data_IF_446143674917
#
_entry.id   IF_446143674917
#
_cell.length_a   1.000
_cell.length_b   1.000
_cell.length_c   1.000
_cell.angle_alpha   90.00
_cell.angle_beta   90.00
_cell.angle_gamma   90.00
#
_symmetry.space_group_name_H-M   'P 1'
#
loop_
_entity.id
_entity.type
_entity.pdbx_description
1 polymer ?
#
# COMPACT_ATOMS: atom_id res chain seq x y z
N UNK A 1 11.31 -25.44 -12.62
CA UNK A 1 10.71 -24.23 -11.90
C UNK A 1 9.73 -23.40 -12.74
N UNK A 2 8.55 -23.25 -13.17
CA UNK A 2 7.79 -22.49 -13.85
C UNK A 2 8.28 -21.00 -13.60
N UNK A 3 8.43 -20.04 -14.62
CA UNK A 3 9.37 -18.94 -14.14
C UNK A 3 7.93 -17.67 -14.43
N UNK A 4 8.08 -17.39 -12.76
CA UNK A 4 7.10 -16.00 -12.26
C UNK A 4 8.38 -14.87 -12.21
N UNK A 5 8.33 -13.99 -13.10
CA UNK A 5 8.80 -12.96 -13.39
C UNK A 5 8.39 -12.13 -12.48
N UNK A 6 9.02 -10.62 -12.35
CA UNK A 6 8.64 -9.58 -11.47
C UNK A 6 7.78 -8.94 -12.77
N UNK A 7 6.45 -8.61 -11.93
CA UNK A 7 5.75 -7.36 -12.55
C UNK A 7 6.08 -6.31 -12.34
N UNK A 8 6.51 -5.58 -11.36
CA UNK A 8 6.58 -3.99 -10.87
C UNK A 8 7.49 -4.56 -9.70
N UNK A 9 8.59 -3.39 -9.31
CA UNK A 9 9.18 -3.17 -8.40
C UNK A 9 9.02 -1.49 -8.00
N UNK A 10 8.73 -1.64 -6.13
CA UNK A 10 8.13 0.12 -5.74
C UNK A 10 9.13 -0.36 -4.51
N UNK A 11 9.72 0.83 -4.23
CA UNK A 11 10.75 1.11 -3.21
C UNK A 11 10.65 2.65 -2.80
N UNK A 12 10.08 2.12 -1.58
CA UNK A 12 9.90 3.12 -0.40
C UNK A 12 11.08 3.01 0.21
N UNK A 13 11.51 4.46 1.49
CA UNK A 13 13.01 4.96 2.25
C UNK A 13 13.24 3.78 2.74
N UNK A 14 12.09 2.58 3.44
CA UNK A 14 12.41 1.69 4.26
C UNK A 14 12.14 0.19 3.57
N UNK A 15 11.22 0.11 3.00
CA UNK A 15 11.29 -1.01 2.12
C UNK A 15 10.98 -1.20 0.97
N UNK A 16 11.16 -2.23 0.68
CA UNK A 16 10.84 -2.06 -1.12
C UNK A 16 9.74 -3.73 -1.63
N UNK A 17 8.70 -3.15 -2.13
CA UNK A 17 7.98 -4.20 -2.25
C UNK A 17 7.83 -4.64 -3.91
N UNK A 18 8.09 -6.26 -4.24
CA UNK A 18 7.55 -6.29 -5.26
C UNK A 18 6.73 -6.98 -6.04
N UNK A 19 5.98 -6.67 -6.87
CA UNK A 19 4.92 -7.11 -7.45
C UNK A 19 5.24 -8.77 -8.27
N UNK A 20 4.76 -9.76 -8.35
CA UNK A 20 5.21 -10.88 -8.82
C UNK A 20 3.97 -10.70 -10.51
N UNK A 21 4.04 -11.37 -11.40
CA UNK A 21 3.52 -11.80 -12.48
C UNK A 21 2.28 -12.83 -12.06
N UNK A 22 2.48 -13.85 -10.82
CA UNK A 22 1.11 -14.29 -10.56
C UNK A 22 0.89 -13.85 -9.28
N UNK A 23 1.10 -12.50 -9.11
CA UNK A 23 -0.04 -11.63 -7.96
C UNK A 23 0.61 -11.38 -6.65
N UNK A 24 1.41 -12.63 -6.47
CA UNK A 24 2.15 -12.37 -4.94
C UNK A 24 2.91 -11.17 -5.00
N UNK A 25 2.99 -10.94 -3.86
CA UNK A 25 3.81 -9.52 -3.29
C UNK A 25 5.31 -10.09 -2.51
N UNK A 26 6.26 -9.59 -2.89
CA UNK A 26 7.52 -10.10 -2.09
C UNK A 26 8.13 -8.77 -1.41
N UNK A 27 8.38 -8.70 -0.18
CA UNK A 27 8.74 -7.38 -0.11
C UNK A 27 10.18 -7.61 1.20
N UNK A 28 11.66 -6.90 0.77
CA UNK A 28 12.26 -6.38 1.73
C UNK A 28 12.77 -5.24 2.71
N UNK A 29 13.19 -4.96 3.71
CA UNK A 29 13.87 -4.15 4.28
C UNK A 29 13.42 -4.21 5.46
N UNK A 30 13.15 -2.97 6.31
CA UNK A 30 12.39 -2.64 7.60
C UNK A 30 11.49 -3.14 7.87
N UNK A 31 10.99 -3.89 9.25
CA UNK A 31 9.60 -4.55 9.01
C UNK A 31 9.17 -3.93 10.65
N UNK A 32 9.73 -2.60 11.23
CA UNK A 32 9.41 -1.35 11.94
C UNK A 32 8.17 -1.37 11.20
N UNK A 33 7.03 -0.35 12.30
CA UNK A 33 6.05 0.01 11.49
C UNK A 33 4.96 -1.01 10.84
N UNK A 34 5.42 -2.25 10.97
CA UNK A 34 4.69 -3.53 10.70
C UNK A 34 4.61 -3.98 9.13
N UNK A 35 5.03 -3.07 8.83
CA UNK A 35 5.43 -2.99 6.94
C UNK A 35 5.68 -4.43 6.24
N UNK A 36 5.98 -5.34 6.95
CA UNK A 36 6.25 -6.73 6.99
C UNK A 36 5.49 -7.53 7.64
N UNK A 37 4.66 -8.91 7.59
CA UNK A 37 4.30 -9.44 8.59
C UNK A 37 5.04 -10.25 9.40
N UNK A 38 4.85 -10.26 10.88
CA UNK A 38 5.67 -11.24 11.75
C UNK A 38 6.25 -12.55 11.31
N UNK A 39 7.64 -13.09 11.50
CA UNK A 39 7.97 -14.62 11.80
C UNK A 39 7.67 -14.97 13.07
N UNK A 40 7.02 -16.12 13.45
CA UNK A 40 6.69 -16.90 14.48
C UNK A 40 6.48 -16.35 15.53
N UNK A 41 6.17 -17.35 16.46
CA UNK A 41 6.43 -16.42 17.79
C UNK A 41 7.85 -15.91 18.54
N UNK A 42 7.71 -14.42 18.29
CA UNK A 42 9.34 -14.32 18.92
C UNK A 42 9.38 -13.86 20.55
N UNK A 43 10.16 -14.81 20.82
CA UNK A 43 10.60 -14.35 22.31
C UNK A 43 10.44 -13.22 23.04
N UNK A 44 10.28 -13.05 23.75
CA UNK A 44 10.02 -11.38 24.15
C UNK A 44 9.86 -9.98 23.77
N UNK A 45 8.89 -10.00 22.74
CA UNK A 45 8.32 -8.38 22.12
C UNK A 45 9.06 -8.25 21.63
N UNK A 46 10.51 -8.39 21.38
CA UNK A 46 10.93 -7.34 19.86
C UNK A 46 10.95 -8.27 18.61
N UNK A 47 10.43 -7.51 18.34
CA UNK A 47 10.31 -7.95 15.95
C UNK A 47 11.91 -7.21 16.00
N UNK A 48 12.40 -8.08 15.49
CA UNK A 48 13.79 -7.33 14.64
C UNK A 48 13.25 -7.12 13.47
N UNK A 49 13.76 -5.97 12.84
CA UNK A 49 13.90 -5.89 11.66
C UNK A 49 14.63 -7.23 10.99
N UNK A 50 14.15 -7.74 10.13
CA UNK A 50 14.26 -9.33 8.61
C UNK A 50 14.43 -8.06 7.41
N UNK A 51 15.42 -8.80 6.81
CA UNK A 51 16.05 -8.06 5.36
C UNK A 51 15.65 -9.88 4.52
N UNK A 52 14.17 -10.47 4.90
CA UNK A 52 14.10 -11.93 4.21
C UNK A 52 13.04 -11.36 3.07
N UNK A 53 12.84 -11.89 1.97
CA UNK A 53 11.66 -11.97 0.69
C UNK A 53 10.85 -12.81 1.62
N UNK A 54 9.47 -11.77 1.89
CA UNK A 54 8.08 -12.50 2.31
C UNK A 54 7.59 -12.38 1.31
N UNK A 55 6.39 -13.63 0.94
CA UNK A 55 5.43 -13.91 0.53
C UNK A 55 4.26 -13.43 1.06
N UNK A 56 3.48 -12.53 0.26
CA UNK A 56 1.94 -12.46 0.87
C UNK A 56 1.43 -13.05 -0.72
N UNK A 57 -0.20 -13.40 -0.23
CA UNK A 57 -1.18 -13.19 -1.08
C UNK A 57 -2.25 -12.47 -1.30
N UNK A 58 -2.43 -11.85 -1.80
CA UNK A 58 -3.92 -11.26 -1.44
C UNK A 58 -5.06 -12.05 -1.95
N UNK A 59 -5.68 -12.44 -1.33
CA UNK A 59 -6.92 -13.47 -1.65
C UNK A 59 -8.67 -12.96 -1.18
N UNK A 60 -9.39 -12.66 -2.17
CA UNK A 60 -10.69 -11.67 -2.42
C UNK A 60 -11.61 -13.06 -2.00
N UNK A 61 -11.52 -13.75 -0.45
CA UNK A 61 -12.21 -14.34 -0.14
C UNK A 61 -13.28 -14.08 0.81
N UNK A 62 -14.72 -13.88 0.36
CA UNK A 62 -15.58 -13.60 1.41
C UNK A 62 -15.87 -14.94 2.35
N UNK A 63 -14.85 -14.47 3.87
CA UNK A 63 -14.81 -14.61 4.95
C UNK A 63 -13.88 -14.10 5.76
N UNK A 64 -14.19 -13.64 6.49
CA UNK A 64 -13.50 -12.63 7.77
C UNK A 64 -11.68 -13.07 7.79
N UNK A 65 -11.06 -11.95 7.51
CA UNK A 65 -9.62 -12.13 8.05
C UNK A 65 -9.50 -13.24 9.54
N UNK A 66 -9.70 -14.29 9.24
CA UNK A 66 -9.69 -15.11 10.53
C UNK A 66 -8.31 -15.28 11.07
N UNK A 67 -8.26 -14.54 12.05
CA UNK A 67 -8.39 -14.77 13.79
C UNK A 67 -7.09 -15.17 13.93
N UNK A 68 -6.48 -16.14 12.93
CA UNK A 68 -5.67 -17.06 13.29
C UNK A 68 -4.06 -16.70 12.68
N UNK A 69 -3.32 -16.31 13.30
CA UNK A 69 -1.74 -16.26 12.59
C UNK A 69 -1.12 -17.20 12.25
N UNK A 70 -1.82 -18.01 11.04
CA UNK A 70 -1.09 -18.81 10.26
C UNK A 70 -0.76 -18.64 9.19
N UNK A 71 0.40 -18.04 8.84
CA UNK A 71 1.51 -17.82 7.73
C UNK A 71 1.42 -19.48 7.02
N UNK A 72 1.60 -19.41 5.52
CA UNK A 72 1.93 -20.33 5.18
C UNK A 72 3.16 -20.40 5.01
N UNK A 73 4.02 -21.16 6.12
CA UNK A 73 5.49 -21.26 5.90
C UNK A 73 5.27 -22.75 5.29
N UNK A 74 5.76 -23.02 4.10
CA UNK A 74 5.96 -24.65 3.96
C UNK A 74 7.08 -25.39 4.49
N UNK A 75 6.44 -26.38 5.15
CA UNK A 75 6.64 -27.07 5.95
C UNK A 75 7.50 -28.12 5.24
N UNK A 76 8.97 -28.54 5.90
CA UNK A 76 10.52 -29.06 5.76
C UNK A 76 9.53 -30.65 5.16
N UNK A 77 9.00 -31.07 4.05
CA UNK A 77 8.99 -32.49 3.67
C UNK A 77 9.57 -32.41 2.05
N UNK A 78 10.51 -32.40 1.66
CA UNK A 78 10.52 -32.61 0.33
C UNK A 78 10.52 -33.46 -0.15
N UNK A 79 9.35 -33.42 -0.55
CA UNK A 79 8.72 -34.46 -1.70
C UNK A 79 8.85 -34.22 -3.21
N UNK A 80 9.57 -34.73 -3.93
CA UNK A 80 10.42 -35.35 -4.68
C UNK A 80 9.56 -33.93 -5.96
N UNK A 81 10.37 -32.96 -5.95
CA UNK A 81 10.33 -31.77 -7.23
C UNK A 81 9.98 -32.50 -8.51
N UNK A 82 8.52 -32.82 -9.14
CA UNK A 82 8.09 -33.25 -10.35
C UNK A 82 8.25 -31.69 -11.19
N UNK A 83 8.78 -31.69 -12.12
CA UNK A 83 9.29 -30.32 -12.97
C UNK A 83 7.76 -29.74 -12.97
N UNK A 84 7.81 -28.49 -12.33
CA UNK A 84 6.16 -27.80 -12.50
C UNK A 84 5.55 -27.80 -13.91
N UNK A 85 4.39 -28.51 -13.92
CA UNK A 85 3.69 -27.54 -15.43
C UNK A 85 3.49 -26.63 -14.95
N UNK A 86 3.88 -25.86 -16.51
CA UNK A 86 3.72 -24.51 -16.78
C UNK A 86 1.97 -24.33 -16.66
N UNK A 87 1.54 -23.85 -14.91
CA UNK A 87 -0.66 -24.04 -15.78
C UNK A 87 -0.23 -21.85 -15.58
N UNK A 88 -1.11 -21.87 -17.16
CA UNK A 88 -1.56 -20.89 -17.16
C UNK A 88 -2.30 -19.87 -16.11
N UNK A 89 -1.88 -19.33 -15.33
CA UNK A 89 -1.91 -19.06 -13.96
C UNK A 89 -3.56 -17.86 -14.53
N UNK A 90 -4.72 -18.44 -14.70
CA UNK A 90 -5.68 -17.86 -15.22
C UNK A 90 -5.85 -16.38 -14.06
N UNK A 91 -5.37 -15.08 -14.00
CA UNK A 91 -5.75 -13.88 -12.96
C UNK A 91 -7.23 -13.63 -13.31
N UNK A 92 -7.60 -13.87 -12.32
CA UNK A 92 -9.18 -13.33 -12.12
C UNK A 92 -9.73 -11.15 -12.50
N UNK A 93 -10.38 -10.78 -12.54
CA UNK A 93 -10.48 -9.68 -13.49
C UNK A 93 -10.24 -8.82 -12.27
N UNK A 94 -10.12 -8.98 -10.90
CA UNK A 94 -9.69 -8.19 -9.60
C UNK A 94 -8.15 -8.18 -9.67
N UNK A 95 -7.40 -8.42 -10.64
CA UNK A 95 -6.13 -9.02 -9.57
C UNK A 95 -5.45 -7.42 -9.44
N UNK A 96 -4.47 -7.81 -8.62
CA UNK A 96 -3.11 -6.73 -8.47
C UNK A 96 -2.57 -6.16 -9.61
N UNK A 97 -2.80 -4.83 -9.68
CA UNK A 97 -1.94 -4.20 -11.13
C UNK A 97 -0.96 -3.27 -10.65
N UNK A 98 -0.94 -2.82 -9.76
CA UNK A 98 0.32 -1.55 -9.36
C UNK A 98 0.39 -2.10 -7.98
N UNK A 99 1.66 -2.43 -7.44
CA UNK A 99 2.24 -2.28 -5.96
C UNK A 99 2.94 -0.54 -5.33
N UNK A 100 2.63 -0.06 -4.23
CA UNK A 100 3.34 0.66 -3.41
C UNK A 100 4.14 0.18 -2.44
N UNK A 101 5.24 1.32 -2.36
CA UNK A 101 6.04 1.21 -1.08
C UNK A 101 6.64 2.46 -0.26
N UNK A 102 5.52 2.88 0.61
CA UNK A 102 6.13 4.30 1.18
C UNK A 102 6.74 4.31 2.12
N UNK A 103 6.84 5.26 3.56
CA UNK A 103 7.33 5.44 4.00
C UNK A 103 6.88 4.35 5.27
N UNK A 104 6.05 4.65 6.10
CA UNK A 104 5.21 3.79 6.83
C UNK A 104 4.17 2.45 6.55
N UNK A 105 3.69 2.61 5.59
CA UNK A 105 2.57 1.56 4.88
C UNK A 105 3.54 0.83 3.25
N UNK A 106 2.67 0.06 2.71
CA UNK A 106 2.60 -0.33 1.37
C UNK A 106 1.30 -0.42 1.35
N UNK A 107 1.15 -0.45 -0.02
CA UNK A 107 -0.33 -0.71 -0.57
C UNK A 107 -0.02 -1.28 -2.62
N UNK A 108 -1.32 -1.36 -2.61
CA UNK A 108 -1.14 -1.84 -4.06
C UNK A 108 -2.90 -1.82 -4.51
N UNK A 109 -3.20 -1.08 -6.06
CA UNK A 109 -4.00 -0.97 -6.76
C UNK A 109 -4.14 -2.59 -7.34
N UNK A 110 -5.82 -2.87 -7.61
CA UNK A 110 -6.18 -3.90 -8.12
C UNK A 110 -6.36 -3.32 -9.91
N UNK A 111 -7.01 -4.62 -10.25
CA UNK A 111 -7.39 -3.89 -12.24
C UNK A 111 -9.22 -3.75 -11.99
N UNK A 112 -9.99 -3.71 -11.13
CA UNK A 112 -11.08 -3.16 -10.89
C UNK A 112 -10.82 -1.68 -9.86
N UNK A 113 -9.44 -1.47 -9.59
CA UNK A 113 -9.21 -0.17 -9.24
C UNK A 113 -9.63 -0.39 -7.84
N UNK A 114 -9.65 -0.99 -7.26
CA UNK A 114 -9.55 -1.28 -5.61
C UNK A 114 -8.42 -1.17 -5.00
N UNK A 115 -8.44 0.01 -3.66
CA UNK A 115 -7.20 0.12 -2.96
C UNK A 115 -6.79 -1.12 -1.93
N UNK A 116 -5.91 -1.56 -1.60
CA UNK A 116 -5.33 -2.71 -0.60
C UNK A 116 -4.06 -2.09 0.23
N UNK A 117 -4.36 -1.80 1.42
CA UNK A 117 -3.02 -1.67 2.09
C UNK A 117 -2.96 -2.47 3.44
N UNK A 118 -1.59 -1.95 4.11
CA UNK A 118 -1.05 -2.80 5.38
C UNK A 118 -0.37 -1.94 5.40
N UNK A 119 0.72 -2.23 7.03
CA UNK A 119 1.76 -1.39 7.87
C UNK A 119 1.00 -0.30 8.79
N UNK A 120 1.54 0.31 9.26
CA UNK A 120 1.10 0.87 10.12
C UNK A 120 0.07 1.96 11.10
N UNK A 121 -0.63 2.35 11.49
CA UNK A 121 -2.09 2.72 11.98
C UNK A 121 -1.38 4.28 12.32
N UNK A 122 -0.12 4.20 12.83
CA UNK A 122 0.47 5.32 13.49
C UNK A 122 1.59 5.91 13.05
N UNK A 123 1.98 7.17 12.97
CA UNK A 123 3.08 7.67 11.94
C UNK A 123 3.88 8.25 13.14
N UNK A 124 5.17 7.42 13.68
CA UNK A 124 6.15 7.79 14.15
C UNK A 124 7.16 8.49 13.42
N UNK A 125 6.96 9.44 13.07
CA UNK A 125 7.94 10.32 12.62
C UNK A 125 7.72 11.85 12.94
N UNK A 126 8.43 11.98 14.24
CA UNK A 126 8.94 12.80 15.00
C UNK A 126 8.14 14.16 15.18
N UNK A 127 6.81 13.78 15.75
CA UNK A 127 6.07 15.04 15.94
C UNK A 127 5.87 14.15 18.18
N UNK A 128 5.82 15.00 19.05
CA UNK A 128 5.34 14.74 20.57
C UNK A 128 3.73 14.16 20.41
N UNK A 129 2.87 14.55 19.32
CA UNK A 129 1.88 13.82 18.68
C UNK A 129 1.54 12.51 19.53
N UNK A 130 0.46 12.52 20.65
CA UNK A 130 -0.28 11.19 21.10
C UNK A 130 -0.78 10.57 19.76
N UNK A 131 -0.70 9.17 20.20
CA UNK A 131 -1.20 8.01 18.28
C UNK A 131 -2.53 8.75 17.89
N UNK A 132 -2.84 9.49 16.66
CA UNK A 132 -3.93 10.00 16.41
C UNK A 132 -4.25 9.03 15.11
N UNK A 133 -5.25 8.17 15.17
CA UNK A 133 -5.58 7.25 14.42
C UNK A 133 -5.70 7.64 12.83
N UNK A 134 -4.22 7.42 12.09
CA UNK A 134 -3.70 7.92 11.33
C UNK A 134 -4.21 7.44 9.71
N UNK A 135 -5.34 5.84 9.91
CA UNK A 135 -5.94 5.45 8.91
C UNK A 135 -7.18 5.32 9.34
N UNK A 136 -8.71 5.41 8.53
CA UNK A 136 -9.45 5.43 9.20
C UNK A 136 -10.64 3.52 9.35
N UNK A 137 -9.71 3.06 9.64
CA UNK A 137 -9.47 1.32 10.19
C UNK A 137 -10.01 1.49 11.68
N UNK A 138 -11.17 0.93 11.84
CA UNK A 138 -11.46 0.44 12.90
C UNK A 138 -10.90 -1.13 13.00
N UNK A 139 -10.43 -1.56 14.09
CA UNK A 139 -9.46 -2.60 14.39
C UNK A 139 -7.64 -2.64 14.00
N UNK A 140 -7.17 -3.36 15.15
CA UNK A 140 -5.94 -3.42 15.49
C UNK A 140 -5.08 -3.41 14.22
N UNK A 141 -3.47 -3.01 13.93
CA UNK A 141 -2.35 -2.72 12.83
C UNK A 141 -2.67 -4.26 12.31
N UNK A 142 -2.75 -3.89 11.35
CA UNK A 142 -2.71 -5.40 10.43
C UNK A 142 -1.73 -5.57 9.78
N UNK A 143 -1.08 -6.79 9.53
CA UNK A 143 0.12 -7.33 9.04
C UNK A 143 -0.36 -7.80 7.42
N UNK A 144 -1.39 -7.99 7.49
CA UNK A 144 -2.33 -8.17 6.08
C UNK A 144 -2.69 -7.37 5.08
N UNK A 145 -2.56 -7.19 4.46
CA UNK A 145 -3.18 -6.28 3.06
C UNK A 145 -4.92 -6.47 3.57
N UNK A 146 -5.44 -5.36 3.39
CA UNK A 146 -6.89 -4.99 3.77
C UNK A 146 -7.48 -3.78 2.70
N UNK A 147 -8.48 -4.09 2.16
CA UNK A 147 -9.56 -3.19 1.27
C UNK A 147 -9.87 -1.96 1.76
N UNK A 148 -9.56 -1.36 1.22
CA UNK A 148 -9.91 0.71 1.48
C UNK A 148 -11.30 0.71 1.08
N UNK A 149 -12.55 0.02 1.54
CA UNK A 149 -14.03 0.27 0.72
C UNK A 149 -14.18 1.70 0.75
N UNK A 150 -13.86 2.65 1.34
CA UNK A 150 -14.12 4.11 1.43
C UNK A 150 -13.77 4.97 -0.56
N UNK A 151 -12.47 4.16 -1.02
CA UNK A 151 -12.43 4.07 -1.94
C UNK A 151 -12.92 3.18 -3.32
N UNK A 152 -13.08 3.51 -4.27
CA UNK A 152 -13.37 2.99 -5.31
C UNK A 152 -12.88 3.45 -6.69
N UNK A 153 -12.48 2.53 -7.69
CA UNK A 153 -11.92 2.93 -9.29
C UNK A 153 -11.04 3.52 -9.37
N UNK A 154 -10.03 3.39 -8.16
CA UNK A 154 -9.07 3.75 -8.17
C UNK A 154 -7.91 3.75 -9.47
N UNK A 155 -7.55 4.90 -10.09
CA UNK A 155 -6.40 4.93 -11.38
C UNK A 155 -4.69 4.67 -11.06
N UNK A 156 -4.48 5.47 -9.91
CA UNK A 156 -3.24 5.59 -9.75
C UNK A 156 -2.99 6.35 -8.01
N UNK A 157 -2.16 5.70 -7.45
CA UNK A 157 -1.94 5.62 -6.32
C UNK A 157 -0.50 6.31 -6.35
N UNK A 158 0.04 7.23 -4.72
CA UNK A 158 0.97 7.44 -4.30
C UNK A 158 1.16 7.78 -3.21
N UNK A 159 2.22 6.59 -2.96
CA UNK A 159 2.10 6.66 -1.21
C UNK A 159 4.03 7.10 -0.81
N UNK A 160 2.94 8.30 -0.04
CA UNK A 160 4.48 9.09 0.83
C UNK A 160 5.31 8.17 1.75
N UNK A 161 5.71 8.91 2.81
CA UNK A 161 6.12 8.93 3.74
C UNK A 161 4.73 8.64 5.24
N UNK A 162 4.33 9.54 5.05
CA UNK A 162 2.82 9.46 6.39
C UNK A 162 1.85 10.08 5.71
N UNK A 163 1.24 9.94 4.20
CA UNK A 163 0.07 10.28 3.50
C UNK A 163 -0.01 9.91 2.36
N UNK A 164 -1.11 9.90 1.41
CA UNK A 164 -1.72 9.20 0.06
C UNK A 164 -2.17 10.46 -0.43
N UNK A 165 -1.84 9.98 -2.14
CA UNK A 165 -2.79 10.53 -3.18
C UNK A 165 -3.57 9.79 -4.02
N UNK A 166 -4.65 9.68 -4.16
CA UNK A 166 -5.20 8.62 -5.38
C UNK A 166 -5.53 9.27 -6.32
N UNK A 167 -5.67 9.32 -7.27
CA UNK A 167 -6.56 9.64 -8.82
C UNK A 167 -7.65 8.36 -9.05
N UNK A 168 -9.18 8.66 -8.62
CA UNK A 168 -10.13 7.91 -8.38
C UNK A 168 -10.96 8.38 -9.86
N UNK A 169 -11.28 7.27 -10.81
CA UNK A 169 -12.47 7.65 -11.97
C UNK A 169 -13.42 8.28 -11.73
N UNK A 170 -14.04 9.41 -11.95
CA UNK A 170 -15.38 9.60 -12.00
C UNK A 170 -16.13 10.20 -13.04
N UNK A 171 -17.86 10.22 -13.47
CA UNK A 171 -18.43 9.98 -14.57
C UNK A 171 -18.05 11.00 -15.14
N UNK A 172 -17.74 12.08 -14.63
CA UNK A 172 -16.77 13.37 -15.10
C UNK A 172 -15.76 12.75 -15.60
N UNK A 173 -15.18 13.33 -17.39
CA UNK A 173 -14.15 12.77 -17.59
C UNK A 173 -12.83 12.76 -17.33
N UNK A 174 -12.82 13.74 -15.88
CA UNK A 174 -11.95 13.97 -14.96
C UNK A 174 -11.50 13.22 -13.65
N UNK A 175 -10.29 12.30 -13.73
CA UNK A 175 -10.50 11.81 -12.33
C UNK A 175 -10.09 12.73 -11.24
N UNK A 176 -10.49 12.53 -9.95
CA UNK A 176 -10.59 13.13 -8.46
C UNK A 176 -9.18 12.99 -7.61
N UNK A 177 -8.66 14.03 -7.37
CA UNK A 177 -7.35 13.85 -6.59
C UNK A 177 -8.41 13.61 -4.84
N UNK A 178 -7.45 12.55 -4.30
CA UNK A 178 -8.26 11.80 -3.25
C UNK A 178 -6.88 12.35 -2.05
N UNK A 179 -7.11 12.57 -1.00
CA UNK A 179 -5.97 12.62 -0.15
C UNK A 179 -6.38 12.24 1.83
N UNK A 180 -5.41 11.92 1.63
CA UNK A 180 -5.09 11.06 3.32
C UNK A 180 -3.96 10.94 4.34
N UNK A 181 -3.86 10.57 5.43
CA UNK A 181 -2.68 10.61 6.08
C UNK A 181 -2.21 11.96 7.01
N UNK A 182 -1.01 12.20 7.22
CA UNK A 182 -0.34 13.40 8.06
C UNK A 182 -0.49 14.49 6.96
N UNK A 183 -0.97 16.00 7.59
CA UNK A 183 -1.36 16.72 6.95
C UNK A 183 -0.34 18.18 7.58
N UNK A 184 0.46 17.61 8.61
CA UNK A 184 0.71 18.96 9.11
C UNK A 184 1.56 19.47 8.51
N UNK A 185 1.70 19.42 7.42
CA UNK A 185 3.16 20.17 6.52
C UNK A 185 1.94 20.99 5.40
N UNK A 186 0.89 21.05 5.46
CA UNK A 186 -0.04 20.77 4.22
C UNK A 186 0.55 19.96 3.25
N UNK A 187 0.72 18.44 3.26
CA UNK A 187 0.67 17.75 2.01
C UNK A 187 -0.54 17.73 1.74
N UNK A 188 -1.58 17.16 2.46
CA UNK A 188 -2.81 16.82 1.97
C UNK A 188 -2.83 17.72 0.48
N UNK A 189 -3.02 18.68 0.94
CA UNK A 189 -3.98 20.17 0.11
C UNK A 189 -4.78 20.56 -0.11
N UNK A 190 -5.71 20.21 1.16
CA UNK A 190 -6.61 20.45 1.28
C UNK A 190 -7.29 21.76 2.26
N UNK A 191 -6.02 22.16 1.94
CA UNK A 191 -6.25 24.16 2.43
C UNK A 191 -6.26 23.93 3.96
N UNK A 192 -5.98 22.61 4.65
CA UNK A 192 -5.98 22.66 6.20
C UNK A 192 -4.24 22.00 6.35
N UNK A 193 -4.18 22.34 7.75
CA UNK A 193 -2.56 21.07 8.39
C UNK A 193 -3.11 20.36 9.41
N UNK A 194 -4.40 19.69 9.24
CA UNK A 194 -4.67 18.69 9.77
C UNK A 194 -4.23 17.51 9.13
N UNK A 195 -3.99 16.40 10.42
CA UNK A 195 -4.47 15.26 10.18
C UNK A 195 -5.67 14.52 8.95
N UNK A 196 -5.87 13.78 8.56
CA UNK A 196 -7.26 13.40 7.31
C UNK A 196 -6.94 11.61 7.66
N UNK A 197 -7.86 11.26 8.25
CA UNK A 197 -8.00 10.03 8.86
C UNK A 197 -8.76 8.94 7.46
N UNK A 198 -9.76 9.96 6.81
CA UNK A 198 -10.33 9.40 6.18
C UNK A 198 -9.89 9.52 4.48
N UNK A 199 -9.50 8.72 3.35
CA UNK A 199 -9.88 9.48 1.88
C UNK A 199 -10.98 10.76 1.91
N UNK A 200 -9.92 11.95 1.40
CA UNK A 200 -11.02 13.14 1.29
C UNK A 200 -10.48 13.52 0.13
N UNK A 201 -11.48 14.03 -0.67
CA UNK A 201 -11.44 14.93 -2.09
C UNK A 201 -10.84 16.13 -1.67
N UNK A 202 -9.60 16.08 -2.48
CA UNK A 202 -9.21 17.68 -3.35
C UNK A 202 -9.40 18.37 -4.03
N UNK A 203 -10.26 19.24 -3.59
CA UNK A 203 -11.07 20.46 -4.49
C UNK A 203 -9.98 21.11 -5.51
N UNK A 204 -10.41 21.55 -6.39
CA UNK A 204 -9.90 22.43 -7.53
C UNK A 204 -8.48 21.99 -8.34
N UNK A 205 -8.12 20.70 -8.68
CA UNK A 205 -6.91 20.73 -9.10
C UNK A 205 -6.97 19.98 -10.83
N UNK A 206 -8.20 20.54 -11.61
CA UNK A 206 -8.38 19.94 -12.90
C UNK A 206 -8.09 18.35 -13.52
N UNK A 207 -7.57 18.36 -14.41
CA UNK A 207 -7.89 16.91 -14.82
C UNK A 207 -6.59 16.39 -14.68
N UNK A 208 -6.70 15.37 -13.34
CA UNK A 208 -5.11 14.81 -13.27
C UNK A 208 -4.86 13.74 -13.82
N UNK A 209 -3.56 13.61 -14.63
CA UNK A 209 -3.17 12.09 -15.29
C UNK A 209 -1.75 11.32 -14.18
N UNK A 210 -1.27 12.47 -13.60
CA UNK A 210 -0.34 11.64 -12.72
C UNK A 210 -0.28 12.45 -11.23
N UNK A 211 0.05 11.74 -9.93
CA UNK A 211 0.36 12.05 -9.11
C UNK A 211 1.60 10.73 -8.04
N UNK A 212 2.29 11.81 -7.19
CA UNK A 212 3.25 11.90 -6.80
C UNK A 212 3.62 12.19 -5.03
N UNK A 213 4.13 11.42 -3.95
CA UNK A 213 4.22 11.61 -2.91
C UNK A 213 5.17 11.65 -1.97
N UNK A 214 6.41 12.73 -1.62
CA UNK A 214 7.35 12.46 -0.78
C UNK A 214 7.79 12.12 0.93
N UNK A 215 8.12 12.84 1.26
CA UNK A 215 8.36 12.85 2.77
C UNK A 215 7.42 13.22 3.48
N UNK A 216 6.97 14.88 2.94
CA UNK A 216 6.21 15.89 3.60
C UNK A 216 5.75 17.34 2.41
N UNK A 217 5.64 16.43 0.82
CA UNK A 217 5.30 17.03 -0.27
C UNK A 217 4.77 16.11 -0.88
N UNK A 218 3.79 17.08 -2.14
CA UNK A 218 2.95 16.30 -2.82
C UNK A 218 3.55 16.82 -4.58
N UNK A 219 2.84 16.20 -5.27
CA UNK A 219 2.96 16.94 -6.46
C UNK A 219 1.95 16.18 -7.39
N UNK A 220 1.32 16.31 -8.44
CA UNK A 220 0.98 15.96 -9.54
C UNK A 220 1.12 16.58 -10.82
N UNK A 221 0.63 15.86 -11.83
CA UNK A 221 0.30 16.60 -13.39
C UNK A 221 -0.70 16.73 -14.11
N UNK A 222 -1.70 17.38 -14.44
CA UNK A 222 -2.79 17.65 -15.45
C UNK A 222 -2.62 17.33 -16.77
N UNK A 223 -3.88 17.32 -17.21
CA UNK A 223 -3.75 16.76 -18.59
C UNK A 223 -3.10 18.36 -19.99
N UNK A 224 -2.93 19.42 -19.72
CA UNK A 224 -1.87 19.89 -19.91
C UNK A 224 -0.60 19.90 -19.64
N UNK A 225 -0.07 18.77 -19.13
CA UNK A 225 1.08 18.90 -18.78
C UNK A 225 2.06 19.57 -17.83
N UNK A 226 1.01 20.71 -16.98
CA UNK A 226 1.37 21.45 -15.89
C UNK A 226 1.61 20.98 -14.41
N UNK A 227 2.45 20.56 -13.86
CA UNK A 227 3.06 20.11 -12.63
C UNK A 227 2.67 21.54 -11.48
N UNK A 228 1.79 20.83 -10.95
CA UNK A 228 1.49 21.49 -8.86
C UNK A 228 2.50 20.47 -8.24
N UNK A 229 2.61 21.18 -7.12
CA UNK A 229 3.29 20.88 -5.99
C UNK A 229 3.34 21.77 -4.99
N UNK A 230 3.14 20.84 -3.82
CA UNK A 230 2.16 21.09 -2.09
C UNK A 230 3.07 20.68 -1.04
N UNK A 231 2.81 21.25 -0.11
CA UNK A 231 3.53 21.12 1.51
C UNK A 231 4.97 21.44 1.47
N UNK A 232 5.92 20.71 2.27
CA UNK A 232 6.93 21.41 2.62
C UNK A 232 8.29 20.74 1.80
N UNK A 233 9.09 21.44 1.52
CA UNK A 233 10.17 20.65 0.84
C UNK A 233 11.39 20.45 1.74
#
# INVERSE_FOLDING_TARGET
MANNPVHQVSVGPLHTVVLMKDGALLYMGSSSERRLPPQGKTDRGRVHDQCVPMRIEIKRTTLHAAANNTFWIPDKDVEEIVAPRVETFNRPDWWPKTSYAGGSHSACVTNDGEVWMWGAKTLTIATDATPQEMLGFEFEDRWVPCEMKKLAKVTQLAVGVSHCLAIVETEASYGSLWSWGDGSMGQLGNGSTNVTVDPMEVVHVGFLTHVAAGEVHSACIVEGGELYMWGCA
#
